data_IF_476795955153
#
_entry.id   IF_476795955153
#
_cell.length_a   1.000
_cell.length_b   1.000
_cell.length_c   1.000
_cell.angle_alpha   90.00
_cell.angle_beta   90.00
_cell.angle_gamma   90.00
#
_symmetry.space_group_name_H-M   'P 1'
#
loop_
_entity.id
_entity.type
_entity.pdbx_description
1 polymer ?
#
# COMPACT_ATOMS: atom_id res chain seq x y z
N UNK A 1 4.74 6.25 9.05
CA UNK A 1 5.54 5.35 7.74
C UNK A 1 4.80 5.92 6.46
N UNK A 2 5.79 6.18 5.59
CA UNK A 2 6.41 6.11 4.47
C UNK A 2 6.72 5.72 3.46
N UNK A 3 6.21 4.92 2.09
CA UNK A 3 6.56 3.60 1.56
C UNK A 3 6.83 3.89 -0.08
N UNK A 4 7.22 2.93 -0.39
CA UNK A 4 7.42 3.27 -2.05
C UNK A 4 6.90 1.79 -2.27
N UNK A 5 6.14 1.74 -3.08
CA UNK A 5 5.19 0.48 -3.92
C UNK A 5 6.11 -0.09 -4.48
N UNK A 6 6.49 -1.83 -4.82
CA UNK A 6 7.31 -2.02 -5.97
C UNK A 6 6.66 -2.80 -7.56
N UNK A 7 6.94 -2.38 -8.45
CA UNK A 7 6.69 -2.95 -9.66
C UNK A 7 6.18 -4.37 -9.52
N UNK A 8 6.06 -5.09 -8.91
CA UNK A 8 5.25 -6.12 -8.93
C UNK A 8 4.01 -6.01 -7.77
N UNK A 9 3.30 -4.76 -7.59
CA UNK A 9 1.86 -4.71 -6.67
C UNK A 9 0.99 -5.34 -7.06
N UNK A 10 0.47 -6.00 -6.64
CA UNK A 10 -0.68 -6.70 -7.69
C UNK A 10 -1.91 -5.28 -7.25
N UNK A 11 -2.55 -4.88 -8.72
CA UNK A 11 -3.14 -4.24 -9.04
C UNK A 11 -4.94 -4.60 -8.37
N UNK A 12 -4.96 -5.11 -7.07
CA UNK A 12 -6.32 -5.90 -6.83
C UNK A 12 -7.52 -4.83 -6.03
N UNK A 13 -7.68 -3.79 -6.64
CA UNK A 13 -8.63 -2.97 -6.57
C UNK A 13 -8.79 -2.07 -7.26
N UNK A 14 -10.01 -0.96 -7.47
CA UNK A 14 -10.38 0.17 -8.47
C UNK A 14 -9.53 0.57 -9.63
N UNK A 15 -10.21 0.26 -10.73
CA UNK A 15 -9.42 0.75 -11.95
C UNK A 15 -8.79 2.19 -12.00
N UNK A 16 -9.29 3.15 -11.19
CA UNK A 16 -8.84 4.24 -11.24
C UNK A 16 -7.73 4.69 -10.00
N UNK A 17 -7.04 3.70 -9.16
CA UNK A 17 -6.22 3.84 -7.95
C UNK A 17 -5.23 3.72 -9.03
N UNK A 18 -4.14 4.48 -8.93
CA UNK A 18 -3.20 4.10 -9.42
C UNK A 18 -2.09 4.99 -8.18
N UNK A 19 -0.61 4.21 -8.41
CA UNK A 19 0.16 4.29 -7.29
C UNK A 19 1.39 3.96 -8.14
N UNK A 20 2.31 4.79 -8.30
CA UNK A 20 3.99 4.28 -8.90
C UNK A 20 5.15 4.08 -8.21
N UNK A 21 5.42 3.34 -8.72
CA UNK A 21 7.13 2.22 -7.30
C UNK A 21 8.16 3.74 -7.60
N UNK A 22 8.07 4.67 -8.03
CA UNK A 22 9.10 6.02 -8.12
C UNK A 22 8.32 6.92 -7.45
N UNK A 23 7.10 6.88 -6.72
CA UNK A 23 6.79 7.71 -5.68
C UNK A 23 6.44 7.38 -4.38
N UNK A 24 6.74 8.49 -2.95
CA UNK A 24 6.37 7.83 -1.79
C UNK A 24 5.47 7.87 -1.51
N UNK A 25 4.72 7.35 -0.51
CA UNK A 25 3.45 7.56 0.16
C UNK A 25 3.44 7.01 1.54
N UNK A 26 2.38 7.99 2.33
CA UNK A 26 2.21 7.60 3.40
C UNK A 26 1.22 6.50 3.45
N UNK A 27 1.70 5.72 4.65
CA UNK A 27 0.79 4.83 4.73
C UNK A 27 0.49 4.02 6.38
N UNK A 28 -0.58 3.56 6.47
CA UNK A 28 -0.84 3.04 7.49
C UNK A 28 -0.98 1.78 7.75
N UNK A 29 -1.09 1.48 8.98
CA UNK A 29 -1.00 -1.04 8.99
C UNK A 29 -2.52 -1.02 9.10
N UNK A 30 -2.43 -1.59 8.47
CA UNK A 30 -3.99 -2.25 7.85
C UNK A 30 -4.78 -3.00 9.12
N UNK A 31 -5.76 -2.57 9.88
CA UNK A 31 -6.17 -3.19 10.73
C UNK A 31 -7.94 -3.34 11.38
N UNK A 32 -8.87 -3.56 10.25
CA UNK A 32 -9.31 -3.20 9.78
C UNK A 32 -10.00 -5.10 9.53
N UNK A 33 -9.32 -5.77 9.68
CA UNK A 33 -9.00 -7.66 9.79
C UNK A 33 -8.06 -7.86 10.53
N UNK A 34 -8.04 -9.09 11.51
CA UNK A 34 -7.55 -9.90 11.95
C UNK A 34 -6.32 -10.39 11.77
N UNK A 35 -6.32 -10.84 10.72
CA UNK A 35 -4.66 -11.02 9.58
C UNK A 35 -4.09 -9.43 9.01
N UNK A 36 -4.80 -8.64 8.90
CA UNK A 36 -3.89 -7.73 7.87
C UNK A 36 -2.70 -7.52 8.64
N UNK A 37 -2.47 -7.20 10.12
CA UNK A 37 -1.22 -7.12 10.95
C UNK A 37 -0.49 -8.06 10.61
N UNK A 38 -0.89 -9.23 11.23
CA UNK A 38 -0.13 -10.04 11.28
C UNK A 38 0.84 -10.64 9.52
N UNK A 39 -0.33 -10.18 8.47
CA UNK A 39 0.34 -10.33 7.07
C UNK A 39 1.09 -9.12 6.85
N UNK A 40 0.80 -8.13 7.70
CA UNK A 40 2.25 -6.95 7.25
C UNK A 40 1.37 -6.64 6.27
N UNK A 41 0.08 -6.36 5.79
CA UNK A 41 -0.45 -5.42 5.01
C UNK A 41 -0.48 -3.95 4.94
N UNK A 42 -1.03 -2.86 4.62
CA UNK A 42 -0.85 -1.83 4.72
C UNK A 42 -1.82 -0.61 3.51
N UNK A 43 -2.69 0.57 3.85
CA UNK A 43 -3.21 1.10 3.01
C UNK A 43 -2.15 2.41 3.14
N UNK A 44 -2.36 2.77 1.69
CA UNK A 44 -2.02 3.84 1.06
C UNK A 44 -2.96 4.59 -0.05
N UNK A 45 -2.83 5.80 0.09
CA UNK A 45 -3.08 7.54 -0.42
C UNK A 45 -3.30 6.75 -2.13
N UNK A 46 -4.29 6.68 -3.00
CA UNK A 46 -4.04 6.75 -4.32
C UNK A 46 -4.57 8.15 -4.27
N UNK A 47 -3.63 9.09 -5.37
CA UNK A 47 -4.05 10.18 -5.84
C UNK A 47 -5.45 10.11 -6.90
N UNK A 48 -6.04 9.14 -7.08
CA UNK A 48 -7.62 9.02 -8.12
C UNK A 48 -8.24 7.90 -7.58
N UNK A 49 -8.66 7.79 -6.49
CA UNK A 49 -9.00 6.99 -6.07
C UNK A 49 -9.06 6.64 -4.70
N UNK A 50 -10.24 5.25 -4.00
CA UNK A 50 -9.66 5.01 -2.03
C UNK A 50 -8.55 4.16 -2.39
N UNK A 51 -7.98 3.98 -1.41
CA UNK A 51 -7.10 4.05 -0.66
C UNK A 51 -6.39 2.13 -1.14
N UNK A 52 -5.80 1.88 -1.19
CA UNK A 52 -5.14 0.62 -1.86
C UNK A 52 -4.45 -0.07 -0.58
N UNK A 53 -4.72 -1.31 -0.90
CA UNK A 53 -4.40 -2.19 0.11
C UNK A 53 -2.69 -3.20 -0.29
N UNK A 54 -1.86 -2.42 0.03
CA UNK A 54 -0.44 -3.68 -0.47
C UNK A 54 -0.13 -4.54 0.75
N UNK A 55 0.26 -5.83 -0.09
CA UNK A 55 0.71 -7.00 1.06
C UNK A 55 2.38 -6.53 1.20
N UNK A 56 2.83 -7.13 2.19
CA UNK A 56 4.18 -7.38 2.74
C UNK A 56 4.69 -8.30 1.44
N UNK A 57 5.93 -6.53 1.26
CA UNK A 57 6.64 -7.63 0.10
C UNK A 57 6.08 -6.63 -1.22
N UNK A 58 5.41 -5.98 -1.42
CA UNK A 58 4.62 -5.11 -2.45
C UNK A 58 5.55 -3.88 -2.35
N UNK A 59 6.08 -3.73 -1.34
CA UNK A 59 6.13 -2.45 -1.12
C UNK A 59 7.39 -1.97 -0.30
N UNK A 60 8.51 -0.96 -0.31
CA UNK A 60 9.14 -1.16 0.92
C UNK A 60 9.47 0.26 1.90
N UNK A 61 9.62 -0.10 2.85
CA UNK A 61 9.43 1.23 4.27
C UNK A 61 11.07 1.71 3.71
N UNK A 62 10.37 3.29 3.89
CA UNK A 62 11.66 4.22 3.57
C UNK A 62 11.57 5.26 4.74
N UNK A 63 10.37 4.81 5.83
CA UNK A 63 11.26 5.89 7.20
C UNK A 63 9.46 5.21 7.80
N UNK A 64 9.89 4.96 9.03
CA UNK A 64 9.07 4.70 10.03
C UNK A 64 7.84 5.80 10.50
#
# INVERSE_FOLDING_TARGET
MIVKPKINYRHSGYPDSQVFSNQEYKATIATNQPDYKLLGQIFISSKNGPELLLNKGEYTIIKG
#
